data_IF_293872216269
#
_entry.id   IF_293872216269
#
_cell.length_a   1.000
_cell.length_b   1.000
_cell.length_c   1.000
_cell.angle_alpha   90.00
_cell.angle_beta   90.00
_cell.angle_gamma   90.00
#
_symmetry.space_group_name_H-M   'P 1'
#
loop_
_entity.id
_entity.type
_entity.pdbx_description
1 polymer ?
#
# COMPACT_ATOMS: atom_id res chain seq x y z
N UNK A 1 5.04 12.13 3.78
CA UNK A 1 4.68 13.04 4.30
C UNK A 1 3.18 12.44 4.54
N UNK A 2 2.43 12.41 5.47
CA UNK A 2 0.96 11.31 6.00
C UNK A 2 -0.11 12.16 5.53
N UNK A 3 -1.03 12.32 4.32
CA UNK A 3 -1.86 13.38 4.00
C UNK A 3 -3.38 11.90 4.12
N UNK A 4 -3.79 11.47 4.97
CA UNK A 4 -4.81 10.52 4.76
C UNK A 4 -5.15 10.76 6.72
N UNK A 5 -6.90 10.66 6.61
CA UNK A 5 -7.78 10.65 7.60
C UNK A 5 -7.57 9.55 8.20
N UNK A 6 -7.55 8.43 7.64
CA UNK A 6 -8.48 7.11 8.43
C UNK A 6 -7.44 6.10 7.82
N UNK A 7 -6.88 5.10 8.74
CA UNK A 7 -6.42 4.02 8.44
C UNK A 7 -7.20 2.57 8.51
N UNK A 8 -6.80 1.74 7.64
CA UNK A 8 -7.29 -0.09 8.27
C UNK A 8 -6.68 -0.58 9.46
N UNK A 9 -8.10 -0.91 9.78
CA UNK A 9 -7.84 -1.58 11.49
C UNK A 9 -7.35 -3.18 11.14
N UNK A 10 -6.26 -3.36 11.75
CA UNK A 10 -5.85 -4.75 11.31
C UNK A 10 -6.62 -5.76 11.56
N UNK A 11 -7.46 -5.99 12.59
CA UNK A 11 -8.07 -7.07 12.62
C UNK A 11 -9.56 -7.07 12.09
N UNK A 12 -9.58 -5.99 11.25
CA UNK A 12 -11.09 -5.82 10.46
C UNK A 12 -10.59 -6.60 8.77
N UNK A 13 -9.03 -6.40 8.26
CA UNK A 13 -8.49 -7.08 7.24
C UNK A 13 -8.75 -8.61 7.08
N UNK A 14 -9.98 -7.97 5.98
CA UNK A 14 -9.79 -9.69 5.27
C UNK A 14 -8.92 -10.61 5.03
N UNK A 15 -8.98 -11.83 5.43
CA UNK A 15 -8.21 -13.18 5.38
C UNK A 15 -7.68 -13.28 3.82
N UNK A 16 -8.44 -12.40 2.98
CA UNK A 16 -8.21 -12.93 1.74
C UNK A 16 -6.45 -11.76 0.95
N UNK A 17 -5.96 -11.15 2.16
CA UNK A 17 -5.33 -10.04 2.27
C UNK A 17 -3.82 -10.54 2.67
N UNK A 18 -2.68 -10.25 2.20
CA UNK A 18 -1.24 -9.67 2.99
C UNK A 18 -1.57 -8.40 3.33
N UNK A 19 -0.45 -8.16 4.61
CA UNK A 19 -0.28 -6.87 4.47
C UNK A 19 1.63 -6.71 4.16
N UNK A 20 1.62 -6.28 3.30
CA UNK A 20 2.70 -5.91 2.41
C UNK A 20 4.21 -5.10 2.98
N UNK A 21 3.39 -4.08 3.60
CA UNK A 21 4.14 -2.65 4.01
C UNK A 21 3.07 -2.15 5.87
N UNK A 22 4.18 -1.26 6.60
CA UNK A 22 4.11 -0.84 7.65
C UNK A 22 4.37 -0.01 7.61
N UNK A 23 3.67 1.57 8.48
CA UNK A 23 4.24 2.35 8.67
C UNK A 23 5.02 2.31 10.07
N UNK A 24 5.69 3.15 10.72
CA UNK A 24 6.97 3.06 11.70
C UNK A 24 5.70 3.22 13.24
N UNK A 25 4.56 3.61 12.94
CA UNK A 25 3.35 3.86 14.12
C UNK A 25 2.78 2.72 13.60
N UNK A 26 2.96 1.60 13.45
CA UNK A 26 2.04 0.44 13.16
C UNK A 26 0.65 0.50 12.42
N UNK A 27 0.60 1.38 11.58
CA UNK A 27 -0.22 1.60 10.70
C UNK A 27 -0.34 0.50 9.48
N UNK A 28 -0.81 -0.31 8.62
CA UNK A 28 -0.90 -0.77 7.30
C UNK A 28 -0.50 0.45 6.26
N UNK A 29 0.39 0.44 5.47
CA UNK A 29 0.22 1.12 5.05
C UNK A 29 0.90 0.20 3.11
N UNK A 30 0.34 -1.25 2.93
CA UNK A 30 0.46 -1.90 1.76
C UNK A 30 -0.60 -2.94 2.29
N UNK A 31 -1.41 -3.56 1.48
CA UNK A 31 -2.12 -4.82 0.63
C UNK A 31 -1.75 -5.29 -0.16
N UNK A 32 -1.80 -7.09 0.10
CA UNK A 32 -1.88 -7.51 -1.83
C UNK A 32 -3.10 -8.54 -1.74
N UNK A 33 -3.60 -8.84 -2.45
CA UNK A 33 -4.58 -9.85 -2.66
C UNK A 33 -3.81 -11.35 -2.42
N UNK A 34 -4.36 -12.29 -2.06
CA UNK A 34 -3.35 -13.58 -2.07
C UNK A 34 -3.55 -14.34 -3.60
N UNK A 35 -4.90 -14.18 -4.40
CA UNK A 35 -4.91 -14.89 -5.95
C UNK A 35 -5.03 -14.13 -6.56
N UNK A 36 -5.14 -12.52 -6.56
CA UNK A 36 -5.60 -11.80 -8.09
C UNK A 36 -4.59 -10.86 -7.48
N UNK A 37 -4.45 -10.34 -8.87
CA UNK A 37 -2.57 -9.33 -8.58
C UNK A 37 -3.16 -8.13 -8.34
N UNK A 38 -3.73 -7.83 -7.66
CA UNK A 38 -4.21 -6.51 -6.69
C UNK A 38 -3.77 -6.01 -5.77
N UNK A 39 -3.16 -4.75 -5.44
CA UNK A 39 -2.27 -4.27 -4.64
C UNK A 39 -3.08 -2.95 -4.34
N UNK A 40 -3.09 -2.48 -3.25
CA UNK A 40 -3.54 -1.66 -1.92
C UNK A 40 -2.38 -0.72 -1.40
N UNK A 41 -2.17 0.60 -1.42
CA UNK A 41 -1.14 1.60 -0.76
C UNK A 41 -2.13 2.74 -0.54
N UNK A 42 -1.66 2.88 1.02
CA UNK A 42 -2.12 4.18 1.70
C UNK A 42 -1.52 5.09 1.76
N UNK A 43 -0.22 5.48 0.39
CA UNK A 43 0.66 6.33 0.87
C UNK A 43 0.32 6.79 -1.00
N UNK A 44 0.84 7.75 -1.29
CA UNK A 44 0.70 8.58 -2.40
C UNK A 44 1.67 8.32 -3.65
N UNK A 45 2.18 7.29 -4.21
CA UNK A 45 3.06 6.92 -5.45
C UNK A 45 3.13 7.45 -6.31
N UNK A 46 2.14 8.57 -6.59
CA UNK A 46 1.82 9.52 -7.96
C UNK A 46 2.70 10.67 -7.43
N UNK A 47 2.87 11.01 -5.97
CA UNK A 47 3.32 12.50 -5.87
C UNK A 47 4.73 12.64 -5.97
N UNK A 48 5.07 13.92 -7.23
CA UNK A 48 6.40 14.49 -7.42
C UNK A 48 7.39 13.91 -6.13
N UNK A 49 6.57 13.88 -5.35
CA UNK A 49 7.97 14.17 -3.88
C UNK A 49 8.29 12.56 -3.69
N UNK A 50 7.41 11.85 -4.21
CA UNK A 50 7.71 10.10 -3.84
C UNK A 50 9.36 9.73 -4.79
N UNK A 51 10.26 9.96 -3.83
CA UNK A 51 12.02 9.45 -4.41
C UNK A 51 11.41 7.60 -5.32
N UNK A 52 10.74 7.10 -4.41
CA UNK A 52 10.40 5.58 -5.58
C UNK A 52 8.76 5.25 -5.92
N UNK A 53 8.13 6.33 -6.42
CA UNK A 53 6.85 6.07 -6.90
C UNK A 53 6.61 5.86 -7.99
N UNK A 54 8.02 6.39 -9.08
CA UNK A 54 7.69 5.82 -10.45
C UNK A 54 8.38 4.41 -10.50
N UNK A 55 9.03 3.88 -9.40
CA UNK A 55 9.45 2.41 -9.71
C UNK A 55 8.58 1.92 -8.97
N UNK A 56 7.27 2.14 -8.04
CA UNK A 56 6.42 1.08 -8.08
C UNK A 56 5.09 1.54 -8.87
N UNK A 57 5.15 2.51 -9.60
CA UNK A 57 3.82 2.14 -10.71
C UNK A 57 5.06 1.28 -11.69
N UNK A 58 5.89 1.15 -12.27
CA UNK A 58 6.55 0.55 -13.21
C UNK A 58 6.20 -1.01 -12.59
N UNK A 59 6.63 -1.32 -11.42
CA UNK A 59 6.37 -2.53 -11.19
C UNK A 59 4.76 -3.27 -10.67
N UNK A 60 3.67 -2.13 -11.37
CA UNK A 60 2.55 -2.95 -11.12
C UNK A 60 1.87 -2.37 -12.63
N UNK A 61 2.74 -1.90 -13.82
CA UNK A 61 2.55 -2.12 -15.07
C UNK A 61 3.10 -3.47 -15.83
N UNK A 62 4.49 -3.91 -14.79
CA UNK A 62 5.44 -5.29 -15.55
C UNK A 62 4.99 -6.12 -14.85
N UNK A 63 3.66 -6.86 -14.19
CA UNK A 63 3.79 -7.89 -13.27
C UNK A 63 2.86 -8.94 -14.44
#
# INVERSE_FOLDING_TARGET
TRYHSLVVEPDSLPACFDVTAWSETREIMGIRHRQWDLEGVQFHPESILSEQGHQLLANFLHR
#
